data_IF_419798913606
#
_entry.id   IF_419798913606
#
_cell.length_a   1.000
_cell.length_b   1.000
_cell.length_c   1.000
_cell.angle_alpha   90.00
_cell.angle_beta   90.00
_cell.angle_gamma   90.00
#
_symmetry.space_group_name_H-M   'P 1'
#
loop_
_entity.id
_entity.type
_entity.pdbx_description
1 polymer ?
#
# COMPACT_ATOMS: atom_id res chain seq x y z
N UNK A 1 3.53 -12.30 15.03
CA UNK A 1 2.48 -11.24 14.80
C UNK A 1 2.72 -10.13 14.76
N UNK A 2 3.79 -9.32 15.35
CA UNK A 2 4.69 -8.31 15.26
C UNK A 2 5.42 -7.89 13.71
N UNK A 3 5.64 -8.77 13.43
CA UNK A 3 6.72 -8.64 12.33
C UNK A 3 5.98 -8.27 10.82
N UNK A 4 4.69 -8.40 10.81
CA UNK A 4 3.34 -8.18 9.18
C UNK A 4 3.38 -6.51 9.89
N UNK A 5 2.42 -6.28 11.04
CA UNK A 5 2.27 -4.66 11.51
C UNK A 5 3.56 -4.15 11.52
N UNK A 6 5.18 -4.50 12.06
CA UNK A 6 6.14 -3.92 11.64
C UNK A 6 6.65 -3.36 10.05
N UNK A 7 6.45 -4.47 8.98
CA UNK A 7 6.91 -3.97 7.78
C UNK A 7 5.46 -3.10 7.25
N UNK A 8 4.68 -3.38 7.50
CA UNK A 8 3.23 -2.64 7.31
C UNK A 8 3.76 -0.64 7.64
N UNK A 9 3.88 -0.89 8.98
CA UNK A 9 3.72 0.52 9.51
C UNK A 9 5.51 1.41 9.11
N UNK A 10 6.50 0.27 8.99
CA UNK A 10 7.76 1.13 8.24
C UNK A 10 7.58 1.77 7.11
N UNK A 11 7.04 0.87 5.88
CA UNK A 11 6.78 1.55 4.67
C UNK A 11 6.12 2.45 4.38
N UNK A 12 4.81 2.53 5.30
CA UNK A 12 3.64 3.61 5.26
C UNK A 12 4.14 4.58 5.70
N UNK A 13 5.10 4.52 6.97
CA UNK A 13 6.16 5.46 7.37
C UNK A 13 6.99 6.23 6.81
N UNK A 14 7.80 5.44 6.32
CA UNK A 14 8.84 5.64 4.64
C UNK A 14 8.18 6.74 3.83
N UNK A 15 7.02 6.47 3.11
CA UNK A 15 6.01 6.73 2.77
C UNK A 15 5.63 8.30 2.42
N UNK A 16 5.33 8.58 3.79
CA UNK A 16 4.80 9.35 4.86
C UNK A 16 5.64 10.38 4.52
N UNK A 17 6.59 9.95 5.22
CA UNK A 17 8.18 11.19 5.16
C UNK A 17 8.44 11.99 3.54
N UNK A 18 8.26 11.01 2.81
CA UNK A 18 8.62 11.04 1.52
C UNK A 18 7.68 12.73 0.77
N UNK A 19 6.78 11.96 0.83
CA UNK A 19 5.52 13.41 0.75
C UNK A 19 5.16 14.27 1.55
N UNK A 20 5.66 14.39 3.12
CA UNK A 20 5.58 15.32 3.75
C UNK A 20 6.82 16.39 3.91
N UNK A 21 8.06 15.76 3.69
CA UNK A 21 9.10 16.54 3.26
C UNK A 21 9.44 17.56 2.02
N UNK A 22 8.13 17.41 1.86
CA UNK A 22 8.15 18.28 -0.32
C UNK A 22 8.88 17.41 -1.15
N UNK A 23 9.57 16.82 -0.75
CA UNK A 23 11.21 16.55 -1.87
C UNK A 23 9.97 15.95 -3.38
N UNK A 24 9.00 15.53 -3.03
CA UNK A 24 8.18 15.30 -4.45
C UNK A 24 7.80 16.13 -5.18
N UNK A 25 7.26 17.78 -4.08
CA UNK A 25 6.84 18.58 -4.48
C UNK A 25 7.55 19.46 -5.12
N UNK A 26 8.79 19.71 -4.74
CA UNK A 26 10.00 20.30 -5.68
C UNK A 26 9.90 19.84 -6.88
N UNK A 27 10.20 18.45 -7.19
CA UNK A 27 10.26 17.85 -8.27
C UNK A 27 9.17 17.93 -9.03
N UNK A 28 7.82 18.12 -8.45
CA UNK A 28 6.70 17.74 -9.27
C UNK A 28 6.72 19.57 -9.27
N UNK A 29 6.99 20.28 -9.37
CA UNK A 29 6.95 21.67 -9.71
C UNK A 29 7.08 22.24 -11.09
N UNK A 30 7.51 21.45 -11.94
CA UNK A 30 7.29 21.73 -13.25
C UNK A 30 5.57 21.83 -13.69
N UNK A 31 5.59 22.48 -14.36
CA UNK A 31 4.29 22.84 -14.74
C UNK A 31 2.96 22.07 -15.30
N UNK A 32 3.62 20.64 -16.01
CA UNK A 32 3.31 19.47 -16.30
C UNK A 32 2.28 18.86 -15.52
N UNK A 33 1.11 19.33 -15.82
CA UNK A 33 0.30 17.71 -14.78
C UNK A 33 0.16 16.65 -15.34
N UNK A 34 0.54 16.24 -16.32
CA UNK A 34 0.52 14.76 -16.59
C UNK A 34 2.30 14.08 -15.81
N UNK A 35 2.73 15.07 -15.30
CA UNK A 35 4.22 14.50 -14.85
C UNK A 35 4.18 14.49 -13.39
N UNK A 36 3.22 15.59 -12.83
CA UNK A 36 2.94 15.40 -11.73
C UNK A 36 2.00 14.64 -11.15
N UNK A 37 1.45 14.06 -11.57
CA UNK A 37 0.27 12.86 -11.82
C UNK A 37 0.63 11.77 -11.66
N UNK A 38 1.51 11.43 -12.66
CA UNK A 38 2.86 9.93 -13.08
C UNK A 38 3.74 9.85 -11.66
N UNK A 39 4.24 10.90 -11.42
CA UNK A 39 5.19 10.76 -10.26
C UNK A 39 4.33 10.61 -8.42
N UNK A 40 3.62 11.03 -8.59
CA UNK A 40 2.74 10.82 -7.13
C UNK A 40 2.20 9.51 -7.29
N UNK A 41 1.69 9.18 -8.20
CA UNK A 41 0.91 7.86 -8.33
C UNK A 41 1.77 6.38 -8.57
N UNK A 42 2.74 6.81 -9.66
CA UNK A 42 3.88 6.27 -9.62
C UNK A 42 4.78 5.94 -8.21
N UNK A 43 4.78 6.66 -7.42
CA UNK A 43 5.73 6.39 -6.27
C UNK A 43 4.06 5.22 -5.38
N UNK A 44 3.31 5.76 -5.26
CA UNK A 44 2.19 5.24 -4.49
C UNK A 44 2.24 3.98 -4.67
N UNK A 45 2.33 3.21 -6.26
CA UNK A 45 2.16 2.09 -7.19
C UNK A 45 3.53 1.22 -6.60
N UNK A 46 4.37 2.23 -6.85
CA UNK A 46 5.78 1.67 -6.05
C UNK A 46 5.93 0.61 -4.87
N UNK A 47 5.68 1.74 -3.89
CA UNK A 47 5.39 1.76 -2.47
C UNK A 47 4.25 0.35 -2.54
N UNK A 48 3.05 0.62 -2.32
CA UNK A 48 1.87 -0.68 -2.17
C UNK A 48 2.45 -2.26 -3.12
N UNK A 49 2.93 -1.85 -3.92
CA UNK A 49 3.77 -3.30 -5.02
C UNK A 49 4.64 -3.55 -3.92
N UNK A 50 6.03 -3.02 -3.25
CA UNK A 50 7.04 -3.54 -2.64
C UNK A 50 5.94 -4.14 -1.20
N UNK A 51 5.27 -3.31 -0.84
CA UNK A 51 4.47 -3.81 0.33
C UNK A 51 3.94 -5.11 0.13
N UNK A 52 3.61 -5.40 -0.98
CA UNK A 52 2.79 -6.42 -1.35
C UNK A 52 3.74 -7.78 -1.72
N UNK A 53 4.73 -7.54 -1.95
CA UNK A 53 5.91 -8.58 -2.27
C UNK A 53 6.53 -9.09 -0.76
N UNK A 54 6.73 -8.05 -0.78
CA UNK A 54 6.93 -8.16 1.16
C UNK A 54 6.08 -8.84 1.99
N UNK A 55 4.66 -8.86 1.87
CA UNK A 55 3.61 -9.21 2.60
C UNK A 55 3.57 -11.31 1.73
N UNK A 56 3.50 -11.00 0.68
CA UNK A 56 3.55 -12.61 -0.05
C UNK A 56 4.84 -13.42 0.85
N UNK A 57 6.28 -12.95 0.72
CA UNK A 57 7.17 -13.66 1.14
C UNK A 57 7.71 -13.26 2.78
N UNK A 58 6.44 -12.65 4.11
CA UNK A 58 6.85 -12.61 4.74
C UNK A 58 6.61 -13.44 5.67
N UNK A 59 6.72 -14.65 5.51
CA UNK A 59 7.46 -15.68 6.61
C UNK A 59 8.77 -15.81 5.93
N UNK A 60 9.41 -16.23 5.11
CA UNK A 60 10.36 -16.50 4.61
C UNK A 60 11.42 -15.06 5.00
N UNK A 61 10.89 -13.89 4.60
CA UNK A 61 11.82 -12.77 5.41
C UNK A 61 11.74 -13.26 6.57
N UNK A 62 10.83 -13.14 7.88
CA UNK A 62 10.89 -13.06 8.98
C UNK A 62 11.76 -14.35 9.69
N UNK A 63 11.73 -15.35 9.04
CA UNK A 63 12.41 -16.58 9.32
C UNK A 63 13.76 -16.25 9.18
N UNK A 64 14.30 -15.84 7.97
CA UNK A 64 15.67 -15.25 7.70
C UNK A 64 16.13 -13.67 8.85
N UNK A 65 15.27 -13.27 9.15
CA UNK A 65 15.35 -11.90 10.20
C UNK A 65 15.87 -12.60 11.85
N UNK A 66 14.77 -13.45 11.82
CA UNK A 66 14.69 -14.39 13.64
C UNK A 66 15.38 -15.53 14.00
N UNK A 67 16.42 -16.06 12.89
CA UNK A 67 16.59 -17.21 12.73
C UNK A 67 15.89 -18.14 13.32
N UNK A 68 14.33 -18.31 13.22
CA UNK A 68 14.14 -19.15 14.30
C UNK A 68 13.07 -19.86 13.14
N UNK A 69 12.86 -21.03 13.23
CA UNK A 69 12.19 -21.86 12.16
C UNK A 69 10.56 -22.19 12.39
N UNK A 70 10.32 -21.96 14.12
CA UNK A 70 9.31 -21.69 14.21
C UNK A 70 8.05 -20.66 13.86
N UNK A 71 8.26 -19.93 12.96
CA UNK A 71 7.30 -18.75 12.43
C UNK A 71 5.89 -19.60 10.84
N UNK A 72 5.20 -19.24 11.70
CA UNK A 72 4.04 -20.14 10.45
C UNK A 72 3.01 -19.47 10.18
N UNK A 73 2.95 -19.87 9.11
CA UNK A 73 1.40 -18.80 8.06
C UNK A 73 0.40 -18.68 9.00
N UNK A 74 -0.31 -17.10 9.24
CA UNK A 74 -1.35 -17.18 9.53
C UNK A 74 -2.59 -16.24 9.00
N UNK A 75 -3.37 -16.63 8.91
CA UNK A 75 -5.04 -16.64 7.72
C UNK A 75 -4.36 -15.04 7.43
N UNK A 76 -4.23 -14.08 8.16
CA UNK A 76 -3.83 -12.76 8.39
C UNK A 76 -3.60 -12.85 6.87
N UNK A 77 -2.18 -13.51 6.86
CA UNK A 77 -1.09 -13.17 5.93
C UNK A 77 -1.71 -13.13 4.43
N UNK A 78 -2.23 -14.66 4.67
CA UNK A 78 -3.55 -14.14 3.21
C UNK A 78 -3.99 -12.99 2.61
N UNK A 79 -4.86 -12.19 3.51
CA UNK A 79 -5.44 -11.09 3.74
C UNK A 79 -5.09 -9.81 3.41
N UNK A 80 -3.82 -9.30 3.96
CA UNK A 80 -2.73 -8.57 4.19
C UNK A 80 -2.20 -8.23 2.45
N UNK A 81 -1.76 -8.77 2.05
CA UNK A 81 -1.29 -8.94 0.48
C UNK A 81 -2.03 -8.59 -0.65
N UNK A 82 -3.71 -9.60 -0.50
CA UNK A 82 -4.67 -9.14 -1.09
C UNK A 82 -4.96 -7.40 -0.73
N UNK A 83 -5.07 -6.62 0.07
CA UNK A 83 -5.22 -5.27 -0.03
C UNK A 83 -4.47 -5.01 -0.44
N UNK A 84 -3.32 -4.52 -0.35
CA UNK A 84 -2.12 -4.39 -1.50
C UNK A 84 -2.16 -4.54 -2.50
N UNK A 85 -2.68 -5.85 -3.20
CA UNK A 85 -2.89 -5.68 -4.38
C UNK A 85 -3.72 -5.08 -5.12
N UNK A 86 -5.12 -5.06 -4.38
CA UNK A 86 -6.13 -3.88 -4.36
C UNK A 86 -5.69 -2.51 -4.60
N UNK A 87 -5.23 -1.76 -3.39
CA UNK A 87 -4.54 -0.72 -3.15
C UNK A 87 -3.00 -0.47 -4.93
N UNK A 88 -2.24 -1.52 -5.33
CA UNK A 88 -1.82 -1.07 -6.35
C UNK A 88 -2.50 -1.50 -7.55
N UNK A 89 -3.74 -2.24 -7.85
CA UNK A 89 -4.71 -2.14 -8.61
C UNK A 89 -5.29 -0.56 -9.31
N UNK A 90 -5.69 -0.10 -7.89
CA UNK A 90 -6.01 1.30 -7.92
C UNK A 90 -5.38 2.33 -8.79
N UNK A 91 -4.06 2.42 -8.00
CA UNK A 91 -2.73 2.87 -8.23
C UNK A 91 -2.50 2.88 -10.26
N UNK A 92 -2.21 1.61 -10.65
CA UNK A 92 -2.00 1.37 -11.72
C UNK A 92 -3.24 1.90 -12.67
N UNK A 93 -4.40 2.04 -12.23
CA UNK A 93 -6.00 2.24 -12.90
C UNK A 93 -5.61 3.86 -12.92
N UNK A 94 -5.46 4.20 -11.81
CA UNK A 94 -5.60 5.65 -11.27
C UNK A 94 -3.76 6.86 -12.60
N UNK A 95 -2.88 5.99 -12.56
CA UNK A 95 -2.22 6.12 -13.85
C UNK A 95 -2.43 6.12 -15.42
N UNK A 96 -3.23 5.17 -15.34
CA UNK A 96 -3.77 4.79 -16.74
C UNK A 96 -4.80 5.69 -17.09
N UNK A 97 -5.97 6.56 -16.01
CA UNK A 97 -6.44 7.52 -16.46
C UNK A 97 -5.45 9.06 -16.27
N UNK A 98 -4.49 8.95 -15.83
CA UNK A 98 -3.82 10.66 -16.05
C UNK A 98 -3.36 10.43 -17.11
N UNK A 99 -2.53 9.34 -17.36
CA UNK A 99 -2.28 9.60 -19.02
C UNK A 99 -3.30 9.92 -19.71
N UNK A 100 -4.67 8.89 -19.87
CA UNK A 100 -5.43 9.08 -20.29
C UNK A 100 -5.68 10.50 -20.88
N UNK A 101 -6.41 11.01 -19.98
CA UNK A 101 -6.92 12.21 -19.48
C UNK A 101 -5.69 13.37 -19.98
N UNK A 102 -4.20 13.85 -19.65
CA UNK A 102 -2.94 14.36 -19.90
C UNK A 102 -2.94 14.39 -21.50
N UNK A 103 -2.50 13.11 -21.92
CA UNK A 103 -2.37 12.76 -23.05
C UNK A 103 -2.85 12.74 -23.72
N UNK A 104 -3.97 11.97 -24.12
CA UNK A 104 -5.05 11.45 -25.34
C UNK A 104 -6.10 12.56 -25.39
N UNK A 105 -6.15 13.18 -24.12
CA UNK A 105 -7.55 14.32 -23.90
C UNK A 105 -9.22 13.70 -23.80
N UNK A 106 -8.90 12.64 -22.76
CA UNK A 106 -10.15 11.77 -22.99
C UNK A 106 -10.60 11.74 -21.61
N UNK A 107 -11.25 13.38 -21.34
CA UNK A 107 -11.84 13.81 -20.28
C UNK A 107 -12.60 12.99 -19.30
N UNK A 108 -13.64 11.84 -20.39
CA UNK A 108 -14.45 10.92 -19.96
C UNK A 108 -14.56 9.91 -18.77
N UNK A 109 -12.69 9.64 -19.08
CA UNK A 109 -12.02 8.24 -18.34
C UNK A 109 -11.86 9.27 -16.69
N UNK A 110 -12.36 9.35 -16.13
CA UNK A 110 -12.16 10.07 -14.40
C UNK A 110 -12.32 9.09 -13.50
N UNK A 111 -13.09 8.23 -14.22
CA UNK A 111 -13.92 7.29 -12.66
C UNK A 111 -12.91 7.21 -11.19
N UNK A 112 -11.62 6.29 -11.82
CA UNK A 112 -10.99 5.92 -10.50
C UNK A 112 -9.99 7.09 -10.11
N UNK A 113 -9.71 8.30 -11.01
CA UNK A 113 -8.89 9.32 -10.57
C UNK A 113 -9.84 10.03 -9.29
N UNK A 114 -11.35 10.30 -9.77
CA UNK A 114 -12.14 11.55 -9.12
C UNK A 114 -12.44 10.36 -7.89
N UNK A 115 -12.38 9.15 -7.64
CA UNK A 115 -12.45 8.41 -6.56
C UNK A 115 -11.95 7.25 -5.91
N UNK A 116 -10.24 8.37 -6.04
CA UNK A 116 -9.06 7.42 -5.74
C UNK A 116 -8.73 7.07 -4.21
N UNK A 117 -9.09 8.51 -3.52
CA UNK A 117 -8.98 9.05 -2.35
C UNK A 117 -10.10 7.97 -1.49
N UNK A 118 -11.33 7.84 -1.71
CA UNK A 118 -12.41 7.25 -1.24
C UNK A 118 -11.89 4.73 -1.17
N UNK A 119 -11.24 4.97 -2.38
CA UNK A 119 -10.77 3.66 -3.10
C UNK A 119 -9.97 3.50 -2.28
N UNK A 120 -9.09 4.28 -1.76
CA UNK A 120 -7.25 3.74 -0.89
C UNK A 120 -7.96 3.75 0.67
N UNK A 121 -8.90 5.20 0.73
CA UNK A 121 -9.25 4.96 2.37
C UNK A 121 -10.24 3.96 2.79
N UNK A 122 -11.05 3.06 1.78
CA UNK A 122 -11.76 1.48 2.00
C UNK A 122 -10.60 0.63 2.54
N UNK A 123 -9.38 0.62 1.29
CA UNK A 123 -7.88 -0.38 1.65
C UNK A 123 -7.64 -0.01 2.99
N UNK A 124 -7.35 1.12 3.35
CA UNK A 124 -6.87 1.70 4.47
C UNK A 124 -7.71 1.39 5.89
N UNK A 125 -9.34 1.29 5.78
CA UNK A 125 -9.82 1.18 6.92
C UNK A 125 -10.22 -0.21 6.74
N UNK A 126 -10.12 -1.28 6.05
CA UNK A 126 -10.15 -2.24 5.92
C UNK A 126 -8.33 -3.18 6.98
N UNK A 127 -7.70 -2.14 6.21
CA UNK A 127 -6.21 -2.59 6.92
C UNK A 127 -6.16 -2.50 8.47
N UNK A 128 -7.12 -1.32 8.76
CA UNK A 128 -7.21 -0.77 10.07
C UNK A 128 -8.06 -1.80 11.44
N UNK A 129 -9.11 -2.51 10.56
CA UNK A 129 -10.10 -3.97 10.92
C UNK A 129 -8.95 -5.13 10.81
N UNK A 130 -8.45 -5.54 10.14
CA UNK A 130 -7.55 -6.31 10.32
C UNK A 130 -6.38 -6.39 11.23
N UNK A 131 -6.02 -5.15 11.99
CA UNK A 131 -4.91 -5.34 12.80
C UNK A 131 -6.18 -5.41 13.96
N UNK A 132 -6.63 -4.78 14.16
CA UNK A 132 -7.94 -5.06 15.20
C UNK A 132 -8.19 -6.08 15.80
N UNK A 133 -8.48 -6.74 14.23
CA UNK A 133 -8.81 -8.32 14.26
C UNK A 133 -7.80 -9.17 14.79
N UNK A 134 -6.34 -9.26 14.37
CA UNK A 134 -5.36 -9.50 15.03
C UNK A 134 -5.14 -9.61 16.80
N UNK A 135 -5.55 -8.36 17.06
CA UNK A 135 -4.76 -7.68 18.35
C UNK A 135 -6.16 -8.77 19.04
N UNK A 136 -7.64 -8.40 18.96
CA UNK A 136 -8.23 -9.60 19.34
C UNK A 136 -8.32 -11.06 19.54
N UNK A 137 -7.68 -11.52 18.25
CA UNK A 137 -7.50 -13.08 18.23
C UNK A 137 -6.56 -13.27 18.43
N UNK A 138 -5.18 -11.99 19.32
CA UNK A 138 -3.92 -12.68 19.85
C UNK A 138 -4.39 -12.67 21.89
N UNK A 139 -5.28 -11.66 22.07
CA UNK A 139 -5.72 -11.68 23.37
C UNK A 139 -6.60 -12.81 24.21
N UNK A 140 -7.26 -13.40 23.24
CA UNK A 140 -8.51 -14.32 23.26
C UNK A 140 -7.91 -15.79 22.97
N UNK A 141 -6.59 -16.06 22.48
CA UNK A 141 -5.97 -17.13 22.26
C UNK A 141 -5.63 -17.81 23.47
N UNK A 142 -6.04 -19.00 24.39
CA UNK A 142 -5.90 -19.40 25.54
C UNK A 142 -4.42 -20.13 25.51
N UNK A 143 -3.63 -20.01 26.21
CA UNK A 143 -2.19 -20.24 26.26
C UNK A 143 -2.11 -21.89 26.39
N UNK A 144 -2.25 -22.28 25.26
CA UNK A 144 -1.97 -24.05 25.55
C UNK A 144 0.02 -24.39 25.52
#
# INVERSE_FOLDING_TARGET
>A
MAHISGFIFALTAINFTIFSTGIIDIVALQENQLLRGTIILGIQLIFSVITMIILIFRVQLSRKLSSSNNIKLTPFDGIFYWLYIFTSIIYALGLLENVAWSYFKIASMDLIYSNIAGLIYISWALCCYMFLTMVVLSINKPRL
#
